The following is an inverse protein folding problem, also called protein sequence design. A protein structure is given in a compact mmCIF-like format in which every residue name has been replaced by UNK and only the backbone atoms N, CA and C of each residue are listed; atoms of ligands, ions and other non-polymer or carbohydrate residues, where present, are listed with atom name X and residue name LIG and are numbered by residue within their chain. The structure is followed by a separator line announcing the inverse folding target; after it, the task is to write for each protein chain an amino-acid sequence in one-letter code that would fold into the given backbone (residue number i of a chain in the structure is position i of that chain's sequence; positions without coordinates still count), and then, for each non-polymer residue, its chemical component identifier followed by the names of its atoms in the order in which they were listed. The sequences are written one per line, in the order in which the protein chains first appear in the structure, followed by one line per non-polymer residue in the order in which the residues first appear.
data_IF_421391264726
#
_entry.id   IF_421391264726
#
_cell.length_a   1.000
_cell.length_b   1.000
_cell.length_c   1.000
_cell.angle_alpha   90.00
_cell.angle_beta   90.00
_cell.angle_gamma   90.00
#
_symmetry.space_group_name_H-M   'P 1'
#
loop_
_entity.id
_entity.type
_entity.pdbx_description
1 polymer ?
#
# COMPACT_ATOMS: atom_id res chain seq x y z
N UNK A 1 -7.49 10.12 -19.84
CA UNK A 1 -6.28 9.77 -18.88
C UNK A 1 -4.95 10.04 -19.29
N UNK A 2 -4.16 9.63 -18.33
CA UNK A 2 -2.46 9.91 -17.95
C UNK A 2 -2.04 8.87 -19.06
N UNK A 3 -2.40 7.66 -19.09
CA UNK A 3 -2.13 6.40 -20.28
C UNK A 3 -3.27 5.77 -20.84
N UNK A 4 -3.91 6.60 -21.67
CA UNK A 4 -5.46 6.39 -22.69
C UNK A 4 -4.95 4.96 -23.42
N UNK A 5 -3.49 4.40 -23.58
CA UNK A 5 -3.05 3.30 -24.39
C UNK A 5 -3.10 2.17 -23.69
N UNK A 6 -3.29 2.24 -22.22
CA UNK A 6 -2.39 0.98 -20.85
C UNK A 6 -3.93 0.02 -21.46
N UNK A 7 -3.49 -1.22 -21.24
CA UNK A 7 -4.27 -2.52 -20.99
C UNK A 7 -4.21 -2.17 -19.49
N UNK A 8 -5.85 -2.46 -19.21
CA UNK A 8 -6.02 -2.59 -17.71
C UNK A 8 -6.30 -4.14 -17.31
N UNK A 9 -5.98 -4.34 -16.24
CA UNK A 9 -6.17 -5.70 -15.62
C UNK A 9 -6.83 -5.25 -14.73
N UNK A 10 -7.64 -5.59 -14.01
CA UNK A 10 -8.92 -5.18 -12.79
C UNK A 10 -9.67 -6.73 -11.94
N UNK A 11 -9.18 -6.14 -10.95
CA UNK A 11 -9.50 -7.11 -9.65
C UNK A 11 -10.18 -6.29 -8.57
N UNK A 12 -11.13 -7.77 -7.68
CA UNK A 12 -12.04 -6.30 -6.85
C UNK A 12 -11.55 -6.85 -5.13
N UNK A 13 -11.14 -6.16 -4.86
CA UNK A 13 -10.76 -6.35 -3.37
C UNK A 13 -11.76 -6.80 -2.58
N UNK A 14 -13.05 -6.51 -3.24
CA UNK A 14 -14.62 -6.93 -2.37
C UNK A 14 -15.24 -8.12 -2.93
N UNK A 15 -14.62 -8.74 -4.31
CA UNK A 15 -14.73 -9.81 -4.44
C UNK A 15 -15.52 -11.08 -3.49
N UNK A 16 -15.13 -11.18 -2.70
CA UNK A 16 -15.07 -12.00 -1.18
C UNK A 16 -15.81 -11.93 -0.12
N UNK A 17 -17.28 -11.87 0.29
CA UNK A 17 -17.01 -11.52 1.58
C UNK A 17 -17.21 -12.86 2.12
N UNK A 18 -16.28 -13.26 2.44
CA UNK A 18 -15.86 -14.90 3.33
C UNK A 18 -14.23 -15.46 3.40
N UNK A 19 -14.36 -16.20 4.13
CA UNK A 19 -13.24 -16.77 5.10
C UNK A 19 -11.77 -16.30 3.85
N UNK A 20 -11.65 -15.92 3.23
CA UNK A 20 -10.14 -16.72 2.58
C UNK A 20 -9.20 -15.46 1.73
N UNK A 21 -9.42 -14.45 2.09
CA UNK A 21 -9.02 -12.80 1.41
C UNK A 21 -7.43 -12.57 0.94
N UNK A 22 -6.76 -13.28 1.96
CA UNK A 22 -5.20 -13.12 1.79
C UNK A 22 -4.83 -14.38 0.02
N UNK A 23 -5.92 -15.48 -0.07
CA UNK A 23 -5.47 -16.38 -1.12
C UNK A 23 -5.73 -15.62 -2.02
N UNK A 24 -7.18 -14.55 -2.38
CA UNK A 24 -7.40 -14.07 -3.59
C UNK A 24 -6.90 -12.83 -3.98
N UNK A 25 -6.28 -12.18 -3.11
CA UNK A 25 -5.33 -11.01 -3.35
C UNK A 25 -3.85 -11.57 -3.91
N UNK A 26 -3.30 -12.98 -3.72
CA UNK A 26 -2.19 -13.74 -4.13
C UNK A 26 -2.62 -13.65 -5.41
N UNK A 27 -3.83 -14.34 -5.30
CA UNK A 27 -4.23 -15.25 -6.72
C UNK A 27 -4.63 -13.86 -7.88
N UNK A 28 -4.66 -12.77 -7.62
CA UNK A 28 -5.31 -11.79 -8.43
C UNK A 28 -3.69 -11.26 -8.69
N UNK A 29 -2.53 -11.33 -7.77
CA UNK A 29 -1.42 -10.35 -8.22
C UNK A 29 -0.74 -11.63 -9.04
N UNK A 30 -0.73 -12.86 -8.78
CA UNK A 30 -0.26 -13.83 -9.89
C UNK A 30 -0.67 -14.16 -11.21
N UNK A 31 -2.31 -13.48 -10.95
CA UNK A 31 -2.90 -13.40 -12.40
C UNK A 31 -2.88 -12.35 -13.32
N UNK A 32 -2.31 -11.05 -12.68
CA UNK A 32 -1.80 -9.79 -13.38
C UNK A 32 -0.76 -9.61 -13.57
N UNK A 33 -0.01 -10.46 -13.21
CA UNK A 33 1.25 -11.01 -13.59
C UNK A 33 1.44 -11.66 -14.47
N UNK A 34 0.91 -12.81 -14.86
CA UNK A 34 0.44 -13.85 -16.03
C UNK A 34 -0.21 -12.91 -17.43
N UNK A 35 -0.60 -12.24 -16.78
CA UNK A 35 -1.49 -11.20 -17.79
C UNK A 35 0.08 -10.36 -18.64
N UNK A 36 0.66 -9.86 -17.96
CA UNK A 36 1.87 -9.20 -18.37
C UNK A 36 1.84 -7.23 -17.91
N UNK A 37 1.27 -7.40 -16.76
CA UNK A 37 1.33 -6.27 -16.10
C UNK A 37 1.98 -5.96 -15.61
N UNK A 38 2.79 -4.50 -15.42
CA UNK A 38 3.93 -4.21 -14.96
C UNK A 38 3.82 -3.22 -13.98
N UNK A 39 3.11 -2.66 -13.77
CA UNK A 39 2.38 -1.49 -12.65
C UNK A 39 1.37 -1.99 -12.04
N UNK A 40 1.45 -2.17 -10.66
CA UNK A 40 0.23 -2.76 -10.11
C UNK A 40 -0.35 -1.60 -8.85
N UNK A 41 -1.30 -1.40 -9.14
CA UNK A 41 -1.77 0.51 -7.76
C UNK A 41 -2.87 0.10 -7.17
N UNK A 42 -2.05 -0.29 -5.62
CA UNK A 42 -2.32 -0.57 -4.88
C UNK A 42 -3.17 0.49 -3.70
N UNK A 43 -4.42 1.08 -3.83
CA UNK A 43 -5.06 2.11 -3.37
C UNK A 43 -6.23 1.39 -2.19
N UNK A 44 -5.59 0.78 -1.54
CA UNK A 44 -6.44 0.46 -0.21
C UNK A 44 -5.33 -0.16 1.02
N UNK A 45 -6.28 -0.23 2.07
CA UNK A 45 -5.22 -0.41 3.36
C UNK A 45 -6.66 -0.96 4.47
N UNK A 46 -6.36 -1.48 5.52
CA UNK A 46 -7.06 -1.63 6.88
C UNK A 46 -7.14 -0.07 7.53
N UNK A 47 -8.55 -0.40 8.06
CA UNK A 47 -8.99 0.56 9.17
C UNK A 47 -8.69 0.04 10.75
N UNK A 48 -8.25 1.02 11.46
CA UNK A 48 -8.73 0.80 13.15
C UNK A 48 -9.59 1.88 13.34
N UNK A 49 -10.48 1.84 14.02
CA UNK A 49 -11.62 2.92 14.57
C UNK A 49 -11.76 4.06 13.76
N UNK A 50 -11.68 3.68 12.56
CA UNK A 50 -12.03 4.49 11.39
C UNK A 50 -10.73 5.88 10.83
N UNK A 51 -9.67 5.26 11.16
CA UNK A 51 -8.46 5.70 11.09
C UNK A 51 -7.86 4.75 10.25
N UNK A 52 -6.81 4.66 9.15
CA UNK A 52 -5.77 4.27 8.40
C UNK A 52 -5.03 3.24 9.73
N UNK A 53 -5.10 1.98 9.37
CA UNK A 53 -4.04 1.30 10.10
C UNK A 53 -2.74 1.22 9.80
N UNK A 54 -1.71 2.06 10.36
CA UNK A 54 -0.51 2.37 9.97
C UNK A 54 0.82 1.17 10.54
N UNK A 55 1.93 1.63 9.56
CA UNK A 55 2.76 0.45 9.79
C UNK A 55 3.36 0.29 11.16
N UNK A 56 3.76 1.51 11.97
CA UNK A 56 4.03 1.59 13.38
C UNK A 56 2.82 0.98 14.23
N UNK A 57 1.50 0.81 14.17
CA UNK A 57 0.97 0.11 14.62
C UNK A 57 0.83 -1.53 14.75
N UNK A 58 0.94 -1.68 13.07
CA UNK A 58 1.72 -3.71 12.90
C UNK A 58 2.52 -3.80 13.77
N UNK A 59 3.94 -2.93 13.83
CA UNK A 59 5.29 -2.88 14.18
C UNK A 59 4.72 -3.31 15.78
N UNK A 60 3.84 -2.27 16.76
CA UNK A 60 3.53 -2.50 17.72
C UNK A 60 2.81 -3.68 18.40
N UNK A 61 1.64 -4.11 17.30
CA UNK A 61 0.96 -5.65 17.56
C UNK A 61 1.85 -6.40 17.83
N UNK A 62 2.79 -6.53 16.88
CA UNK A 62 3.75 -7.69 16.45
C UNK A 62 4.67 -7.84 17.95
N UNK A 63 5.31 -6.94 18.44
CA UNK A 63 6.14 -6.43 19.45
C UNK A 63 5.33 -6.92 20.50
N UNK A 64 4.38 -6.49 21.01
CA UNK A 64 3.74 -6.18 22.19
C UNK A 64 2.87 -8.10 22.59
N UNK A 65 2.87 -8.64 21.37
CA UNK A 65 2.33 -9.99 21.33
C UNK A 65 3.60 -10.99 21.12
N UNK A 66 4.63 -10.37 20.76
CA UNK A 66 6.03 -11.46 20.55
C UNK A 66 5.62 -12.49 19.43
N UNK A 67 5.01 -11.67 18.18
CA UNK A 67 4.32 -12.55 16.85
C UNK A 67 5.78 -12.42 16.38
N UNK A 68 5.89 -13.53 15.15
CA UNK A 68 6.60 -12.70 13.79
C UNK A 68 6.08 -11.93 12.61
N UNK A 69 6.69 -11.36 11.78
CA UNK A 69 6.06 -10.63 10.91
C UNK A 69 5.26 -11.08 9.83
N UNK A 70 5.28 -12.12 9.79
CA UNK A 70 4.26 -12.59 9.23
C UNK A 70 2.55 -13.02 10.21
N UNK A 71 3.03 -13.66 11.25
CA UNK A 71 2.16 -13.58 12.09
C UNK A 71 1.14 -12.68 12.57
N UNK A 72 1.90 -11.42 12.54
CA UNK A 72 1.39 -9.62 12.82
C UNK A 72 0.39 -9.16 11.36
N UNK A 73 0.65 -9.69 10.14
CA UNK A 73 0.43 -9.72 8.99
C UNK A 73 -1.16 -10.47 9.16
N UNK A 74 -0.87 -11.72 9.21
CA UNK A 74 -2.19 -12.64 9.42
C UNK A 74 -3.07 -12.20 10.40
N UNK A 75 -2.48 -11.88 11.49
CA UNK A 75 -3.52 -10.93 12.44
C UNK A 75 -4.28 -9.83 11.49
N UNK A 76 -3.46 -9.28 11.20
CA UNK A 76 -3.88 -7.59 10.50
C UNK A 76 -5.03 -8.33 9.65
N UNK A 77 -4.53 -9.11 8.37
CA UNK A 77 -5.58 -9.56 7.61
C UNK A 77 -6.96 -10.53 8.38
N UNK A 78 -7.09 -11.23 8.77
CA UNK A 78 -7.48 -12.35 9.11
C UNK A 78 -8.34 -11.85 10.67
N UNK A 79 -7.56 -10.97 11.58
CA UNK A 79 -7.73 -11.47 12.87
C UNK A 79 -7.20 -12.36 13.85
N UNK A 80 -6.33 -13.44 13.42
CA UNK A 80 -5.54 -14.57 13.47
C UNK A 80 -4.29 -14.78 13.07
N UNK A 81 -3.28 -14.84 13.84
CA UNK A 81 -2.10 -15.04 14.13
C UNK A 81 -1.34 -16.77 13.34
N UNK A 82 -2.44 -17.97 12.85
CA UNK A 82 -1.78 -19.09 12.84
C UNK A 82 -3.04 -19.87 11.92
N UNK A 83 -3.09 -20.71 11.80
CA UNK A 83 -3.73 -21.40 10.81
C UNK A 83 -3.49 -20.99 9.46
N UNK A 84 -5.15 -21.26 8.86
CA UNK A 84 -4.91 -20.63 7.21
C UNK A 84 -4.85 -18.59 6.76
N UNK A 85 -4.80 -17.94 8.33
CA UNK A 85 -4.58 -16.72 8.42
C UNK A 85 -3.36 -16.39 7.65
N UNK A 86 -2.46 -17.35 8.92
CA UNK A 86 -0.59 -17.20 8.33
C UNK A 86 -0.53 -17.90 7.17
N UNK A 87 -1.04 -19.16 6.90
CA UNK A 87 -0.73 -19.59 5.18
C UNK A 87 -0.93 -18.37 4.24
N UNK A 88 -2.47 -17.73 4.11
CA UNK A 88 -2.79 -16.63 3.72
C UNK A 88 -1.45 -15.31 3.39
N UNK A 89 -1.06 -15.11 4.88
CA UNK A 89 -0.12 -13.82 4.51
C UNK A 89 0.88 -14.10 4.29
N UNK A 90 1.77 -15.55 4.05
CA UNK A 90 2.86 -15.75 3.73
C UNK A 90 2.97 -16.11 1.92
N UNK A 91 1.42 -16.35 1.81
CA UNK A 91 1.28 -16.81 0.47
C UNK A 91 1.05 -15.44 -0.08
N UNK A 92 0.98 -14.05 0.31
CA UNK A 92 0.68 -13.14 -0.06
C UNK A 92 2.05 -12.61 -0.22
N UNK A 93 2.80 -12.25 0.94
CA UNK A 93 3.70 -11.75 0.75
C UNK A 93 5.18 -12.28 -0.42
N UNK A 94 4.60 -13.63 -0.83
CA UNK A 94 5.51 -14.22 -1.86
C UNK A 94 4.55 -13.75 -3.09
N UNK A 95 3.71 -13.86 -3.25
CA UNK A 95 3.20 -13.15 -4.69
C UNK A 95 3.49 -11.32 -4.95
N UNK A 96 3.44 -10.66 -3.78
CA UNK A 96 4.37 -9.37 -4.06
C UNK A 96 5.53 -9.53 -4.05
N UNK A 97 6.59 -10.15 -3.48
CA UNK A 97 7.96 -10.40 -4.42
C UNK A 97 8.15 -10.78 -5.53
N UNK A 98 7.29 -11.59 -5.71
CA UNK A 98 7.00 -12.51 -7.31
C UNK A 98 6.51 -11.44 -8.33
N UNK A 99 5.87 -10.33 -7.92
CA UNK A 99 5.47 -9.34 -8.88
C UNK A 99 6.82 -7.97 -9.22
N UNK A 100 7.12 -7.89 -7.60
CA UNK A 100 8.47 -7.07 -7.87
C UNK A 100 9.61 -7.75 -9.03
N UNK A 101 9.90 -8.83 -9.31
CA UNK A 101 10.71 -9.07 -9.95
C UNK A 101 10.66 -8.91 -11.04
N UNK A 102 9.49 -8.24 -11.81
CA UNK A 102 9.04 -7.96 -13.97
C UNK A 102 8.16 -6.68 -13.33
N UNK A 103 7.26 -6.04 -12.69
CA UNK A 103 6.56 -4.45 -12.05
C UNK A 103 6.83 -3.92 -11.18
N UNK A 104 6.28 -3.19 -10.82
CA UNK A 104 6.44 -1.96 -9.81
C UNK A 104 4.94 -2.05 -9.14
N UNK A 105 5.17 -1.90 -7.60
CA UNK A 105 4.08 -1.59 -6.78
C UNK A 105 3.60 -0.10 -6.81
N UNK A 106 3.06 0.17 -6.58
CA UNK A 106 2.54 1.78 -6.11
C UNK A 106 1.24 1.22 -5.16
N UNK A 107 1.61 1.89 -3.65
CA UNK A 107 0.76 2.18 -2.91
C UNK A 107 0.19 3.57 -2.55
N UNK A 108 -0.65 3.53 -1.60
CA UNK A 108 -1.33 4.61 -1.13
C UNK A 108 -0.65 4.87 -0.09
N UNK A 109 -0.13 6.03 0.68
CA UNK A 109 0.22 6.27 1.95
C UNK A 109 -0.83 5.89 2.81
N UNK A 110 -2.30 6.50 2.82
CA UNK A 110 -3.34 6.88 3.05
C UNK A 110 -4.26 8.24 3.14
N UNK A 111 -5.18 8.04 3.44
CA UNK A 111 -5.69 9.47 3.13
C UNK A 111 -5.91 10.33 4.86
N UNK A 112 -5.20 10.13 5.84
CA UNK A 112 -5.09 11.15 7.16
C UNK A 112 -4.32 11.40 7.67
N UNK A 113 -4.44 12.76 7.75
CA UNK A 113 -3.52 13.85 7.94
C UNK A 113 -3.21 13.53 8.86
N UNK A 114 -3.69 13.07 10.27
CA UNK A 114 -3.06 12.98 11.52
C UNK A 114 -2.19 11.99 11.51
N UNK A 115 -1.79 10.73 10.69
CA UNK A 115 -1.37 9.93 10.87
C UNK A 115 0.17 9.85 10.51
N UNK A 116 0.96 9.73 11.54
CA UNK A 116 2.90 10.18 11.85
C UNK A 116 3.33 8.90 10.91
N UNK A 117 2.76 7.93 9.62
CA UNK A 117 3.32 6.83 9.20
C UNK A 117 2.57 6.55 8.20
N UNK A 118 2.80 5.66 7.05
CA UNK A 118 2.30 5.03 6.16
C UNK A 118 1.19 3.95 6.23
N UNK A 119 -0.10 3.67 5.75
CA UNK A 119 -0.59 2.16 5.50
C UNK A 119 0.16 1.49 6.14
N UNK A 120 -0.21 0.30 6.72
CA UNK A 120 1.04 -0.97 6.69
C UNK A 120 0.91 -1.90 5.94
N UNK A 121 0.05 -1.39 4.74
CA UNK A 121 0.04 -2.10 3.77
C UNK A 121 1.41 -1.75 2.78
N UNK A 122 1.23 -0.68 2.50
CA UNK A 122 2.59 0.57 1.92
C UNK A 122 3.70 0.52 3.06
N UNK A 123 3.74 0.12 4.00
CA UNK A 123 4.61 0.14 4.96
C UNK A 123 5.38 -1.60 4.93
N UNK A 124 4.72 -2.34 4.49
CA UNK A 124 5.34 -4.02 4.07
C UNK A 124 7.26 -4.20 3.99
N UNK A 125 7.43 -3.85 3.10
CA UNK A 125 9.10 -3.46 3.13
C UNK A 125 9.56 -3.06 4.49
N UNK A 126 9.64 -2.92 5.54
CA UNK A 126 9.59 -2.39 6.83
C UNK A 126 9.56 -3.75 7.66
N UNK A 127 8.85 -4.63 7.47
CA UNK A 127 8.49 -5.92 7.76
C UNK A 127 9.07 -7.03 7.36
N UNK A 128 9.26 -7.12 5.79
CA UNK A 128 9.47 -7.99 4.75
C UNK A 128 10.93 -7.29 3.85
N UNK A 129 11.98 -7.75 4.40
CA UNK A 129 13.05 -7.00 3.81
C UNK A 129 13.41 -7.12 2.46
N UNK A 130 12.59 -8.43 1.89
CA UNK A 130 12.59 -9.26 0.10
C UNK A 130 11.69 -8.37 -0.35
N UNK A 131 11.30 -7.55 0.33
CA UNK A 131 9.73 -6.58 -0.77
C UNK A 131 10.89 -5.32 -0.58
N UNK A 132 10.23 -4.26 -1.81
CA UNK A 132 11.01 -2.89 -1.51
C UNK A 132 11.91 -2.78 -2.82
N UNK A 133 12.49 -3.72 -3.57
CA UNK A 133 13.03 -3.64 -5.07
C UNK A 133 12.40 -2.55 -5.85
N UNK A 134 11.06 -2.77 -5.81
CA UNK A 134 10.23 -2.68 -7.34
C UNK A 134 9.01 -1.52 -6.28
N UNK A 135 8.87 -0.84 -5.18
CA UNK A 135 7.94 -0.17 -4.38
C UNK A 135 7.89 0.78 -4.41
N UNK A 136 6.80 1.60 -4.69
CA UNK A 136 6.85 3.13 -4.30
C UNK A 136 5.76 3.30 -3.38
N UNK A 137 5.59 3.93 -2.33
CA UNK A 137 4.82 4.75 -1.79
C UNK A 137 4.39 6.08 -2.00
N UNK A 138 2.77 5.87 -2.26
CA UNK A 138 2.78 7.50 -3.11
C UNK A 138 1.57 8.58 -1.78
N UNK A 139 2.56 9.27 -1.17
CA UNK A 139 1.36 10.17 -0.60
C UNK A 139 0.93 11.20 -0.74
N UNK A 140 -0.29 11.98 -0.34
CA UNK A 140 -0.76 12.89 -1.05
C UNK A 140 -0.74 14.62 -0.62
N UNK A 141 -0.18 15.55 -1.46
CA UNK A 141 -0.04 16.90 -1.59
C UNK A 141 -1.08 17.99 -2.06
N UNK A 142 -1.05 19.06 -1.49
CA UNK A 142 -1.67 20.04 -2.38
C UNK A 142 -0.52 21.10 -2.39
N UNK A 143 -0.35 21.28 -3.65
CA UNK A 143 0.10 22.68 -3.78
C UNK A 143 -0.58 23.92 -4.18
N UNK A 144 -0.19 24.91 -3.31
CA UNK A 144 -1.49 26.18 -3.48
C UNK A 144 -0.09 27.18 -4.36
N UNK A 145 0.86 26.90 -4.53
CA UNK A 145 1.61 27.97 -5.10
C UNK A 145 1.20 28.38 -6.62
N UNK A 146 2.02 28.95 -7.21
CA UNK A 146 1.97 29.45 -8.66
C UNK A 146 2.29 28.17 -9.57
N UNK A 147 2.12 28.35 -11.21
CA UNK A 147 2.21 26.91 -11.70
C UNK A 147 3.82 26.90 -12.33
N UNK A 148 4.67 27.57 -11.27
CA UNK A 148 6.11 27.28 -11.76
C UNK A 148 6.69 26.43 -10.72
N UNK A 149 6.89 25.36 -10.63
CA UNK A 149 7.34 24.41 -9.53
C UNK A 149 8.65 24.47 -9.25
N UNK A 150 9.53 25.12 -10.57
CA UNK A 150 10.86 25.08 -10.02
C UNK A 150 11.40 26.40 -9.15
N UNK A 151 10.71 27.09 -8.78
CA UNK A 151 10.92 28.00 -7.38
C UNK A 151 10.42 27.38 -6.12
N UNK A 152 9.54 26.76 -6.47
CA UNK A 152 8.27 26.13 -4.84
C UNK A 152 9.14 25.96 -3.59
N UNK A 153 8.52 26.08 -2.56
CA UNK A 153 8.93 25.88 -1.59
C UNK A 153 8.47 25.20 -0.39
N UNK A 154 8.86 24.32 0.65
CA UNK A 154 8.15 23.33 1.29
C UNK A 154 6.56 23.87 2.21
N UNK A 155 6.40 25.09 2.42
CA UNK A 155 5.51 25.83 2.80
C UNK A 155 4.12 26.04 1.81
N UNK A 156 4.56 25.99 0.41
CA UNK A 156 3.18 25.56 -0.82
C UNK A 156 2.55 24.36 -0.72
N UNK A 157 3.68 23.73 -0.23
CA UNK A 157 2.44 21.83 0.04
C UNK A 157 1.98 22.17 1.30
N UNK A 158 1.03 21.80 1.22
CA UNK A 158 0.14 21.09 2.28
C UNK A 158 -0.41 19.65 2.55
N UNK A 159 0.24 18.73 3.01
CA UNK A 159 0.12 17.06 3.20
C UNK A 159 -1.75 17.09 3.86
N UNK A 160 -1.89 15.99 2.85
CA UNK A 160 -3.70 15.96 2.31
C UNK A 160 -4.02 14.46 2.63
N UNK A 161 -2.76 13.42 3.10
CA UNK A 161 -2.97 12.33 3.78
C UNK A 161 -2.04 11.72 4.47
N UNK A 162 -1.49 10.25 5.07
CA UNK A 162 -0.43 9.80 5.94
C UNK A 162 0.54 10.37 5.74
N UNK A 163 1.56 10.76 6.28
CA UNK A 163 3.03 11.09 6.29
C UNK A 163 3.53 9.46 5.71
N UNK A 164 5.16 10.11 4.74
CA UNK A 164 5.69 8.95 4.87
C UNK A 164 6.30 8.20 5.81
N UNK A 165 6.48 8.92 6.61
CA UNK A 165 7.01 8.38 8.14
C UNK A 165 8.32 7.30 7.72
N UNK A 166 8.43 6.00 8.61
CA UNK A 166 9.38 5.19 7.98
C UNK A 166 9.47 4.46 6.61
N UNK A 167 8.81 4.66 5.71
CA UNK A 167 8.75 4.38 4.64
C UNK A 167 9.73 5.28 3.39
N UNK A 168 9.58 6.66 4.00
CA UNK A 168 10.51 8.25 3.36
C UNK A 168 11.44 7.58 2.29
N UNK A 169 12.28 6.50 2.26
CA UNK A 169 13.29 6.35 1.40
C UNK A 169 12.40 5.71 -0.02
N UNK A 170 11.45 5.31 0.12
CA UNK A 170 10.63 4.51 -1.41
C UNK A 170 9.51 5.52 -1.36
N UNK A 171 9.34 6.72 -0.56
CA UNK A 171 7.80 7.35 -0.47
C UNK A 171 8.10 8.60 -1.83
N UNK A 172 7.15 9.03 -2.67
CA UNK A 172 6.62 10.33 -2.99
C UNK A 172 5.76 10.61 -2.55
N UNK A 173 6.40 12.07 -2.80
CA UNK A 173 5.05 13.17 -2.57
C UNK A 173 4.51 13.30 -3.83
N UNK A 174 3.17 13.84 -3.89
CA UNK A 174 2.34 13.68 -5.35
C UNK A 174 0.87 14.38 -5.01
N UNK A 175 0.99 16.19 -5.64
CA UNK A 175 0.21 16.89 -6.30
C UNK A 175 -1.09 16.05 -6.53
N UNK A 176 -1.91 15.72 -5.40
CA UNK A 176 -3.24 14.62 -5.83
C UNK A 176 -4.40 15.39 -5.20
N UNK A 177 -4.47 16.74 -4.96
CA UNK A 177 -5.67 17.34 -3.96
C UNK A 177 -6.65 17.80 -4.86
N UNK A 178 -7.67 17.52 -5.15
CA UNK A 178 -9.05 18.02 -6.58
C UNK A 178 -8.56 17.91 -7.37
N UNK A 179 -7.69 16.59 -7.91
CA UNK A 179 -7.55 15.99 -9.18
C UNK A 179 -8.71 15.64 -10.39
N UNK A 180 -8.98 15.95 -11.31
CA UNK A 180 -10.40 15.85 -12.13
C UNK A 180 -9.96 14.59 -12.65
N UNK A 181 -10.67 13.32 -11.84
CA UNK A 181 -10.84 12.08 -13.16
C UNK A 181 -11.25 11.85 -14.38
N UNK A 182 -10.89 11.10 -15.64
CA UNK A 182 -12.22 11.35 -16.65
C UNK A 182 -13.23 10.25 -16.16
N UNK A 183 -14.53 11.17 -16.13
CA UNK A 183 -15.67 9.85 -16.29
C UNK A 183 -16.03 9.77 -16.93
#
# INVERSE_FOLDING_TARGET
GVAPDADLVLSSIRKYEGDNEGDDYASDLDAAKVAGAIVSNQSWGYNSEGTSYNISELESLISSNSLTNAQGLANLMHGSSSGQGLTDANTYVTALNNFESSGVMVWSAGNDVGESDASAMAGLPELFPDLGEAWIVANVVQYTGDSDLSNATSSEFTLKGNKCGSTAEYCLSVDGYDVYAAT
#
